data_IF_022275280028
#
_entry.id   IF_022275280028
#
_cell.length_a   1.000
_cell.length_b   1.000
_cell.length_c   1.000
_cell.angle_alpha   90.00
_cell.angle_beta   90.00
_cell.angle_gamma   90.00
#
_symmetry.space_group_name_H-M   'P 1'
#
loop_
_entity.id
_entity.type
_entity.pdbx_description
1 polymer ?
#
# COMPACT_ATOMS: atom_id res chain seq x y z
N UNK A 1 8.94 40.16 5.04
CA UNK A 1 9.51 38.63 5.04
C UNK A 1 9.71 38.36 7.08
N UNK A 2 9.69 37.43 7.40
CA UNK A 2 9.57 36.91 8.68
C UNK A 2 11.37 37.29 8.95
N UNK A 3 11.35 37.57 10.37
CA UNK A 3 12.72 37.83 10.93
C UNK A 3 13.82 36.55 10.90
N UNK A 4 14.93 36.63 11.47
CA UNK A 4 15.56 35.13 11.47
C UNK A 4 15.86 35.33 13.19
N UNK A 5 15.99 34.26 13.88
CA UNK A 5 16.77 34.37 15.29
C UNK A 5 18.09 33.07 14.90
N UNK A 6 19.00 33.49 15.77
CA UNK A 6 20.48 32.65 15.67
C UNK A 6 19.86 31.72 16.54
N UNK A 7 20.27 30.47 16.06
CA UNK A 7 20.66 29.66 16.67
C UNK A 7 21.90 28.77 17.22
N UNK A 8 22.86 28.11 17.89
CA UNK A 8 23.50 27.37 17.65
C UNK A 8 23.48 25.85 17.34
N UNK A 9 24.87 25.12 17.21
CA UNK A 9 24.80 23.85 17.54
C UNK A 9 26.92 23.39 18.03
N UNK A 10 27.09 22.89 17.79
CA UNK A 10 28.52 22.16 17.72
C UNK A 10 29.36 22.68 16.46
N UNK A 11 28.49 23.00 15.41
CA UNK A 11 29.59 24.05 14.59
C UNK A 11 29.67 25.34 14.57
N UNK A 12 28.94 26.12 15.39
CA UNK A 12 28.72 27.64 15.82
C UNK A 12 27.23 28.01 15.47
N UNK A 13 27.38 29.39 15.62
CA UNK A 13 26.18 29.75 15.03
C UNK A 13 25.52 29.91 14.13
N UNK A 14 23.93 29.69 13.76
CA UNK A 14 23.61 29.56 12.33
C UNK A 14 22.09 31.00 12.24
N UNK A 15 21.87 30.98 11.14
CA UNK A 15 20.84 32.21 11.43
C UNK A 15 19.31 31.14 10.65
N UNK A 16 18.25 30.87 11.51
CA UNK A 16 16.86 30.37 11.44
C UNK A 16 15.79 30.92 11.27
N UNK A 17 14.80 31.07 10.58
CA UNK A 17 13.74 31.69 10.04
C UNK A 17 12.66 31.92 12.25
N UNK A 18 12.37 32.94 12.31
CA UNK A 18 11.78 33.45 13.50
C UNK A 18 10.49 32.43 13.63
N UNK A 19 9.84 31.99 12.48
CA UNK A 19 8.31 32.25 12.62
C UNK A 19 9.04 30.26 12.52
N UNK A 20 9.71 29.89 12.65
CA UNK A 20 9.91 28.18 12.37
C UNK A 20 10.68 27.50 13.51
N UNK A 21 10.00 25.94 14.02
CA UNK A 21 10.40 25.74 15.24
C UNK A 21 11.70 24.86 15.20
N UNK A 22 11.74 24.81 14.32
CA UNK A 22 13.59 23.92 13.87
C UNK A 22 14.44 24.74 14.05
N UNK A 23 15.59 23.60 15.05
CA UNK A 23 17.26 24.58 14.82
C UNK A 23 17.97 24.45 14.37
N UNK A 24 19.11 24.74 14.78
CA UNK A 24 20.49 25.07 13.80
C UNK A 24 20.85 23.75 13.18
N UNK A 25 20.61 22.81 13.39
CA UNK A 25 21.04 21.24 12.89
C UNK A 25 19.88 21.16 11.40
N UNK A 26 18.66 21.34 11.83
CA UNK A 26 17.98 21.37 10.94
C UNK A 26 17.93 22.42 10.02
N UNK A 27 18.67 23.45 10.06
CA UNK A 27 18.88 24.75 9.27
C UNK A 27 20.21 24.46 8.57
N UNK A 28 21.45 23.50 9.26
CA UNK A 28 22.18 23.23 8.14
C UNK A 28 22.39 22.19 7.67
N UNK A 29 20.68 20.60 7.21
CA UNK A 29 20.67 19.99 6.89
C UNK A 29 19.94 20.63 6.02
N UNK A 30 19.30 21.41 5.98
CA UNK A 30 18.34 22.32 4.74
C UNK A 30 19.75 22.88 3.55
N UNK A 31 21.00 23.46 4.04
CA UNK A 31 21.50 23.84 3.56
C UNK A 31 22.36 23.07 2.78
N UNK A 32 22.86 21.79 2.85
CA UNK A 32 23.83 20.81 3.15
C UNK A 32 23.02 19.71 1.84
N UNK A 33 21.77 19.56 1.84
CA UNK A 33 21.32 18.47 1.12
C UNK A 33 19.73 18.46 0.68
N UNK A 34 20.42 19.81 -0.52
CA UNK A 34 19.46 20.23 -1.38
C UNK A 34 19.54 19.23 -2.76
N UNK A 35 18.74 17.91 -2.56
CA UNK A 35 18.65 16.71 -3.53
C UNK A 35 17.21 17.10 -3.66
N UNK A 36 16.72 16.49 -5.16
CA UNK A 36 15.37 16.68 -4.90
C UNK A 36 14.27 17.32 -4.88
N UNK A 37 13.17 16.65 -4.48
CA UNK A 37 11.80 17.50 -4.88
C UNK A 37 11.37 16.66 -2.76
N UNK A 38 11.45 15.61 -3.11
CA UNK A 38 10.85 14.62 -1.86
C UNK A 38 11.58 15.00 -0.59
N UNK A 39 10.22 15.53 0.29
CA UNK A 39 10.45 16.04 1.75
C UNK A 39 10.36 14.40 2.64
N UNK A 40 10.42 14.32 3.38
CA UNK A 40 10.25 13.37 4.53
C UNK A 40 8.71 13.33 4.29
N UNK A 41 8.25 11.75 4.57
CA UNK A 41 7.13 11.22 4.97
C UNK A 41 6.35 11.98 5.66
N UNK A 42 5.37 12.39 5.87
CA UNK A 42 4.31 13.19 6.85
C UNK A 42 4.22 11.98 7.90
N UNK A 43 4.01 10.92 7.48
CA UNK A 43 3.19 9.78 8.34
C UNK A 43 4.54 9.21 9.26
N UNK A 44 5.80 9.11 8.90
CA UNK A 44 6.71 9.66 9.59
C UNK A 44 7.54 10.29 10.57
N UNK A 45 6.83 11.34 10.34
CA UNK A 45 7.18 12.68 11.27
C UNK A 45 6.16 12.53 12.26
N UNK A 46 5.03 12.21 11.87
CA UNK A 46 4.22 12.04 13.21
C UNK A 46 4.03 10.63 13.93
N UNK A 47 4.86 9.79 13.52
CA UNK A 47 5.58 8.08 13.91
C UNK A 47 6.52 9.03 15.25
N UNK A 48 7.42 9.65 14.93
CA UNK A 48 8.65 10.33 15.54
C UNK A 48 7.85 11.34 16.61
N UNK A 49 6.96 11.84 16.35
CA UNK A 49 6.48 12.61 17.32
C UNK A 49 5.91 11.80 18.55
N UNK A 50 5.25 10.64 17.94
CA UNK A 50 4.56 9.42 18.76
C UNK A 50 6.26 8.94 19.84
N UNK A 51 6.84 8.62 19.22
CA UNK A 51 8.34 8.35 19.43
C UNK A 51 9.00 9.06 20.71
N UNK A 52 9.20 10.45 20.65
CA UNK A 52 8.99 11.35 21.25
C UNK A 52 8.60 11.50 22.66
N UNK A 53 7.34 11.13 22.24
CA UNK A 53 5.80 11.16 23.29
C UNK A 53 6.16 10.15 24.28
N UNK A 54 6.11 8.96 23.47
CA UNK A 54 6.23 7.73 24.44
C UNK A 54 7.67 7.24 24.91
N UNK A 55 8.92 8.27 24.50
CA UNK A 55 9.96 8.09 25.35
C UNK A 55 10.30 9.32 26.81
N UNK A 56 9.40 10.22 26.54
CA UNK A 56 9.16 11.43 27.65
C UNK A 56 8.71 10.18 28.52
N UNK A 57 7.52 10.00 28.38
CA UNK A 57 7.12 9.55 29.59
C UNK A 57 7.33 8.47 30.18
N UNK A 58 8.26 7.36 29.41
CA UNK A 58 9.29 6.43 29.89
C UNK A 58 10.30 6.73 30.88
N UNK A 59 11.20 8.20 30.44
CA UNK A 59 12.07 8.72 31.14
C UNK A 59 11.22 9.32 32.70
N UNK A 60 9.97 10.22 32.72
CA UNK A 60 9.52 10.74 33.72
C UNK A 60 9.42 9.53 34.49
N UNK A 61 8.68 8.39 34.45
CA UNK A 61 8.40 7.02 34.92
C UNK A 61 9.39 6.45 35.75
N UNK A 62 10.36 6.42 35.05
CA UNK A 62 12.15 6.53 35.39
C UNK A 62 12.61 7.25 36.30
N UNK A 63 12.03 8.42 36.66
CA UNK A 63 12.89 9.66 37.21
C UNK A 63 13.60 10.60 36.56
N UNK A 64 13.55 10.26 35.79
CA UNK A 64 15.35 10.98 34.28
C UNK A 64 14.99 12.40 33.93
N UNK A 65 13.18 12.70 34.28
CA UNK A 65 12.94 14.22 33.44
C UNK A 65 12.06 14.58 34.52
N UNK A 66 11.78 15.68 35.11
CA UNK A 66 11.03 16.60 36.05
C UNK A 66 9.76 16.72 35.24
N UNK A 67 8.70 16.64 36.33
CA UNK A 67 7.14 16.32 35.75
C UNK A 67 7.14 17.46 35.00
N UNK A 68 7.29 18.62 34.91
CA UNK A 68 6.98 19.41 34.34
C UNK A 68 7.63 19.91 33.01
N UNK A 69 8.74 19.32 33.13
CA UNK A 69 9.59 19.22 31.68
C UNK A 69 8.94 18.36 30.89
N UNK A 70 9.00 17.31 31.44
CA UNK A 70 8.24 15.88 30.87
C UNK A 70 7.29 16.46 30.11
N UNK A 71 6.07 17.20 30.94
CA UNK A 71 4.57 17.29 30.54
C UNK A 71 4.21 18.17 29.28
N UNK A 72 5.40 19.00 29.28
CA UNK A 72 5.21 20.23 28.45
C UNK A 72 6.30 19.35 26.63
N UNK A 73 7.05 18.74 26.74
CA UNK A 73 7.53 17.77 25.84
C UNK A 73 6.35 16.67 25.63
N UNK A 74 5.90 16.12 26.15
CA UNK A 74 4.33 15.23 25.87
C UNK A 74 3.98 16.07 24.92
N UNK A 75 3.39 17.15 25.53
CA UNK A 75 2.16 17.90 24.81
C UNK A 75 2.60 18.17 23.49
N UNK A 76 3.73 18.79 23.46
CA UNK A 76 4.55 19.02 21.99
C UNK A 76 4.62 18.07 21.14
N UNK A 77 5.14 16.86 21.17
CA UNK A 77 4.68 15.57 20.83
C UNK A 77 4.22 15.13 20.39
N UNK A 78 2.76 15.13 21.00
CA UNK A 78 1.18 15.11 20.26
C UNK A 78 1.19 16.16 19.33
N UNK A 79 1.63 17.25 19.78
CA UNK A 79 0.85 18.12 18.32
C UNK A 79 1.61 17.75 17.15
N UNK A 80 3.09 17.35 17.34
CA UNK A 80 3.98 16.84 16.13
C UNK A 80 3.36 15.36 15.97
N UNK A 81 2.43 14.28 16.77
CA UNK A 81 1.91 13.11 16.33
C UNK A 81 0.78 13.56 15.91
N UNK A 82 -0.23 14.48 15.76
CA UNK A 82 -1.38 15.21 15.45
C UNK A 82 -1.20 15.53 14.31
N UNK A 83 -0.54 15.87 13.93
CA UNK A 83 0.45 16.77 12.54
C UNK A 83 -0.27 18.37 12.58
N UNK A 84 -0.35 18.94 13.69
CA UNK A 84 -0.48 20.38 13.84
C UNK A 84 0.90 21.27 13.56
N UNK A 85 1.75 20.39 13.64
CA UNK A 85 3.18 21.28 13.38
C UNK A 85 4.40 20.91 12.16
N UNK A 86 3.36 20.46 11.18
CA UNK A 86 3.62 19.70 9.73
C UNK A 86 4.71 20.89 9.14
N UNK A 87 4.19 21.82 8.97
CA UNK A 87 5.25 22.91 8.11
C UNK A 87 6.36 23.22 8.93
N UNK A 88 6.94 22.58 9.96
CA UNK A 88 7.95 22.78 10.64
C UNK A 88 9.42 21.90 10.39
N UNK A 89 8.98 21.13 9.65
CA UNK A 89 9.25 19.88 8.93
C UNK A 89 9.60 19.37 7.63
N UNK A 90 11.04 20.47 6.97
CA UNK A 90 11.13 20.52 5.72
C UNK A 90 11.86 20.05 4.95
N UNK A 91 12.46 18.80 6.14
CA UNK A 91 13.65 17.96 5.33
C UNK A 91 13.44 17.17 3.90
N UNK A 92 14.90 16.96 3.27
CA UNK A 92 14.61 15.77 2.37
C UNK A 92 14.98 14.51 2.45
N UNK A 93 13.87 13.53 2.13
CA UNK A 93 14.13 12.37 1.97
C UNK A 93 16.40 11.61 1.83
N UNK A 94 16.51 12.40 1.16
CA UNK A 94 18.32 12.48 0.36
C UNK A 94 18.86 12.84 1.45
N UNK A 95 18.96 12.47 2.63
CA UNK A 95 19.90 13.29 3.60
C UNK A 95 20.76 11.98 4.62
N UNK A 96 21.48 12.30 5.53
CA UNK A 96 22.05 10.94 6.10
C UNK A 96 21.05 9.80 6.02
N UNK A 97 21.78 8.95 6.31
CA UNK A 97 21.24 7.70 5.78
C UNK A 97 20.81 6.52 7.17
N UNK A 98 20.74 7.12 8.29
CA UNK A 98 20.27 6.81 9.69
C UNK A 98 19.17 7.58 10.09
N UNK A 99 18.92 8.77 8.95
CA UNK A 99 17.72 9.56 9.46
C UNK A 99 18.05 10.12 10.95
N UNK A 100 18.87 10.67 10.98
CA UNK A 100 19.40 11.47 12.21
C UNK A 100 19.21 12.88 12.31
N UNK A 101 18.98 13.78 10.63
CA UNK A 101 18.60 14.92 10.55
C UNK A 101 17.36 14.95 10.60
N UNK A 102 16.46 14.17 10.65
CA UNK A 102 14.90 14.37 10.35
C UNK A 102 14.77 13.71 12.71
N UNK A 103 15.39 12.89 12.85
CA UNK A 103 15.54 12.68 13.97
C UNK A 103 15.57 13.99 15.12
N UNK A 104 16.73 14.64 14.64
CA UNK A 104 17.30 16.02 15.07
C UNK A 104 15.90 17.10 14.84
N UNK A 105 15.50 17.09 13.78
CA UNK A 105 14.34 18.36 13.49
C UNK A 105 13.37 17.77 14.42
N UNK A 106 12.86 16.56 14.39
CA UNK A 106 11.67 16.53 15.57
C UNK A 106 12.12 16.74 16.65
N UNK A 107 13.24 16.63 17.18
CA UNK A 107 13.62 16.98 18.46
C UNK A 107 13.73 18.74 18.99
N UNK A 108 14.61 19.34 17.64
CA UNK A 108 14.63 21.01 18.18
C UNK A 108 12.70 21.62 17.97
N UNK A 109 11.96 20.95 17.14
CA UNK A 109 10.82 21.42 17.05
C UNK A 109 9.96 20.85 18.27
N UNK A 110 9.90 20.59 18.64
CA UNK A 110 9.60 19.48 20.01
C UNK A 110 10.59 20.14 21.24
N UNK A 111 11.43 20.71 21.01
CA UNK A 111 12.25 21.29 22.52
C UNK A 111 11.66 22.68 21.88
N UNK A 112 12.06 23.58 20.86
CA UNK A 112 11.44 24.81 21.15
C UNK A 112 9.35 25.20 21.57
N UNK A 113 9.21 24.33 20.86
CA UNK A 113 7.20 24.25 20.96
C UNK A 113 7.51 24.34 23.35
N UNK A 114 8.24 22.84 23.58
CA UNK A 114 7.81 23.16 24.92
C UNK A 114 8.84 23.95 25.51
N UNK A 115 9.65 24.81 25.13
CA UNK A 115 10.05 26.15 25.81
C UNK A 115 9.18 27.54 25.24
N UNK A 116 8.61 27.46 24.38
CA UNK A 116 7.59 28.68 24.54
C UNK A 116 6.25 28.35 25.07
N UNK A 117 5.79 27.05 25.31
CA UNK A 117 4.92 26.53 26.49
C UNK A 117 4.94 26.49 28.17
N UNK A 118 6.58 26.72 28.34
CA UNK A 118 6.91 27.10 29.69
C UNK A 118 6.81 29.00 29.88
N UNK A 119 7.27 29.35 28.97
CA UNK A 119 7.31 30.51 28.89
C UNK A 119 8.83 31.35 28.71
N UNK A 120 9.34 30.34 27.99
CA UNK A 120 11.13 30.82 27.25
C UNK A 120 11.36 31.21 26.08
N UNK A 121 12.36 31.51 25.55
CA UNK A 121 12.33 31.63 24.18
C UNK A 121 12.97 30.90 23.52
N UNK A 122 12.26 30.57 22.33
CA UNK A 122 12.64 29.42 21.03
C UNK A 122 14.20 29.68 21.07
N UNK A 123 14.74 28.64 20.94
CA UNK A 123 16.37 28.48 20.41
C UNK A 123 17.58 28.36 21.78
N UNK A 124 16.97 28.81 22.77
CA UNK A 124 17.35 29.14 24.35
C UNK A 124 18.18 27.73 24.32
N UNK A 125 17.45 26.44 24.31
CA UNK A 125 17.82 25.38 24.60
C UNK A 125 17.18 24.96 25.86
N UNK A 126 16.62 26.33 26.54
CA UNK A 126 16.56 26.02 28.21
C UNK A 126 14.66 26.54 28.35
N UNK A 127 14.27 26.20 28.88
CA UNK A 127 14.69 24.70 30.33
C UNK A 127 14.77 23.42 29.40
N UNK A 128 14.28 23.64 28.42
CA UNK A 128 14.15 22.09 27.43
C UNK A 128 15.61 21.80 26.50
N UNK A 129 16.68 20.79 26.60
CA UNK A 129 17.62 20.77 25.66
C UNK A 129 16.82 19.86 24.85
N UNK A 130 17.19 20.00 23.71
CA UNK A 130 16.92 18.95 22.25
C UNK A 130 17.58 17.36 22.64
N UNK A 131 18.76 17.42 22.85
CA UNK A 131 19.67 16.70 23.10
C UNK A 131 19.07 15.61 24.17
N UNK A 132 18.89 16.78 25.18
CA UNK A 132 19.67 16.07 26.69
C UNK A 132 18.15 15.96 27.44
N UNK A 133 17.19 16.49 26.78
CA UNK A 133 15.57 16.42 27.38
C UNK A 133 14.95 15.20 26.58
N UNK A 134 14.46 16.01 24.83
CA UNK A 134 13.66 15.77 24.14
C UNK A 134 14.47 13.97 23.62
N UNK A 135 15.44 14.24 23.14
CA UNK A 135 16.42 12.59 22.85
C UNK A 135 16.41 11.63 24.29
N UNK A 136 16.04 12.15 25.27
CA UNK A 136 17.04 11.38 26.23
C UNK A 136 16.87 9.99 26.25
N UNK A 137 17.93 8.95 26.53
CA UNK A 137 17.63 7.53 26.26
C UNK A 137 17.64 7.11 25.01
N UNK A 138 17.73 8.00 24.29
CA UNK A 138 17.59 7.96 22.63
C UNK A 138 18.43 7.80 21.55
N UNK A 139 18.81 7.37 20.55
CA UNK A 139 19.45 7.10 19.30
C UNK A 139 18.97 7.80 18.58
N UNK A 140 18.97 8.12 17.13
CA UNK A 140 18.54 8.08 15.99
C UNK A 140 18.71 6.51 15.30
N UNK A 141 19.67 6.24 15.73
CA UNK A 141 20.01 4.89 15.18
C UNK A 141 18.56 3.79 15.45
N UNK A 142 17.86 3.81 16.99
CA UNK A 142 16.99 3.20 17.19
C UNK A 142 15.77 4.02 17.35
N UNK A 143 15.79 5.57 17.19
CA UNK A 143 14.49 6.02 17.14
C UNK A 143 13.92 6.15 15.40
N UNK A 144 14.59 5.81 14.61
CA UNK A 144 14.20 6.13 13.42
C UNK A 144 13.71 5.16 13.07
N UNK A 145 14.42 3.61 13.39
CA UNK A 145 13.43 2.39 12.77
C UNK A 145 12.28 2.44 13.53
N UNK A 146 12.47 2.59 14.96
CA UNK A 146 11.01 2.60 15.71
C UNK A 146 9.72 3.34 14.72
N UNK A 147 10.30 4.58 14.39
CA UNK A 147 9.04 5.25 13.78
C UNK A 147 9.36 4.62 12.04
N UNK A 148 9.87 4.16 11.68
CA UNK A 148 9.69 3.51 10.08
C UNK A 148 8.55 2.39 10.67
N UNK A 149 8.93 1.40 11.45
CA UNK A 149 7.92 0.25 12.10
C UNK A 149 6.19 1.25 12.43
N UNK A 150 6.14 1.78 13.51
CA UNK A 150 5.01 2.45 14.04
C UNK A 150 4.26 3.28 12.78
N UNK A 151 4.97 4.15 11.69
CA UNK A 151 4.20 4.75 10.85
C UNK A 151 3.86 3.51 9.30
N UNK A 152 4.27 2.79 9.09
CA UNK A 152 3.87 1.22 8.40
C UNK A 152 2.76 0.93 8.74
N UNK A 153 3.12 0.42 10.47
CA UNK A 153 1.71 -0.11 10.86
C UNK A 153 0.56 0.59 11.25
N UNK A 154 0.67 1.39 11.16
CA UNK A 154 -0.64 2.54 11.04
C UNK A 154 -1.12 3.01 9.78
N UNK A 155 -0.09 3.59 8.76
CA UNK A 155 -0.54 3.53 7.42
C UNK A 155 -1.25 2.22 6.60
N UNK A 156 -0.94 0.90 7.11
CA UNK A 156 -1.25 -0.15 7.18
C UNK A 156 -3.23 -0.34 7.69
N UNK A 157 -3.12 -0.08 8.96
CA UNK A 157 -4.18 -0.05 10.03
C UNK A 157 -5.55 1.05 9.10
N UNK A 158 -4.88 1.96 8.89
CA UNK A 158 -5.53 3.24 9.01
C UNK A 158 -6.07 3.42 7.54
N UNK A 159 -5.22 3.21 6.50
CA UNK A 159 -5.27 3.93 5.25
C UNK A 159 -5.75 2.06 4.34
N UNK A 160 -4.85 1.68 4.23
CA UNK A 160 -4.70 0.48 3.47
C UNK A 160 -5.63 -1.04 3.22
N UNK A 161 -5.63 -1.29 4.76
CA UNK A 161 -6.33 -2.47 4.99
C UNK A 161 -8.21 -2.00 4.58
N UNK A 162 -8.69 -0.58 4.74
CA UNK A 162 -9.70 -0.42 5.22
C UNK A 162 -10.36 -0.07 3.21
N UNK A 163 -9.77 0.32 2.44
CA UNK A 163 -9.46 0.37 1.13
C UNK A 163 -9.09 -1.05 0.44
N UNK A 164 -8.59 -1.88 0.58
CA UNK A 164 -8.73 -3.23 0.01
C UNK A 164 -9.68 -3.74 0.51
N UNK A 165 -10.74 -3.78 1.73
CA UNK A 165 -11.53 -4.50 2.18
C UNK A 165 -12.66 -3.88 1.64
N UNK A 166 -12.91 -2.59 1.28
CA UNK A 166 -13.92 -1.95 0.37
C UNK A 166 -13.69 -2.10 -1.37
N UNK A 167 -12.51 -2.20 -1.53
CA UNK A 167 -12.85 -2.99 -2.94
C UNK A 167 -12.85 -4.41 -3.49
N UNK A 168 -12.31 -5.07 -2.39
CA UNK A 168 -12.90 -6.36 -1.77
C UNK A 168 -14.59 -6.63 -1.48
N UNK A 169 -14.85 -6.14 -1.17
CA UNK A 169 -16.57 -5.98 -0.87
C UNK A 169 -16.91 -5.62 -2.40
N UNK A 170 -16.86 -4.41 -2.91
CA UNK A 170 -17.35 -3.94 -4.08
C UNK A 170 -17.26 -5.21 -5.20
N UNK A 171 -16.09 -5.87 -5.13
CA UNK A 171 -15.80 -7.33 -6.31
C UNK A 171 -16.85 -8.08 -6.00
N UNK A 172 -16.86 -8.81 -4.81
CA UNK A 172 -17.61 -9.82 -4.53
C UNK A 172 -19.13 -9.49 -4.45
N UNK A 173 -19.59 -7.79 -3.87
CA UNK A 173 -21.25 -7.48 -4.32
C UNK A 173 -21.24 -8.00 -5.97
N UNK A 174 -20.49 -7.53 -7.09
CA UNK A 174 -20.51 -7.75 -8.73
C UNK A 174 -20.64 -9.23 -8.88
N UNK A 175 -19.52 -9.60 -7.77
CA UNK A 175 -19.61 -11.60 -8.23
C UNK A 175 -21.09 -12.31 -7.97
N UNK A 176 -21.24 -11.66 -6.89
CA UNK A 176 -23.12 -12.69 -6.56
C UNK A 176 -23.92 -12.16 -7.46
N UNK A 177 -23.69 -10.95 -7.54
CA UNK A 177 -25.08 -10.27 -8.69
C UNK A 177 -25.01 -11.12 -10.21
N UNK A 178 -23.53 -11.24 -10.42
CA UNK A 178 -23.73 -11.96 -11.88
C UNK A 178 -23.31 -13.30 -12.57
N UNK A 179 -23.45 -14.43 -11.02
CA UNK A 179 -23.57 -15.79 -10.69
C UNK A 179 -24.31 -16.21 -12.25
N UNK A 180 -25.42 -15.99 -12.57
CA UNK A 180 -25.80 -16.37 -13.41
C UNK A 180 -26.35 -15.93 -14.85
N UNK A 181 -25.15 -14.77 -15.02
CA UNK A 181 -24.74 -14.71 -16.47
C UNK A 181 -23.69 -15.33 -17.21
N UNK A 182 -23.83 -16.00 -17.92
CA UNK A 182 -22.97 -17.25 -18.52
C UNK A 182 -22.25 -16.33 -20.02
N UNK A 183 -20.78 -16.27 -19.77
CA UNK A 183 -19.66 -15.87 -20.81
C UNK A 183 -18.86 -16.77 -20.88
N UNK A 184 -17.81 -16.42 -22.54
CA UNK A 184 -17.34 -17.56 -22.73
C UNK A 184 -15.88 -16.95 -21.82
N UNK A 185 -14.84 -18.46 -21.28
CA UNK A 185 -14.21 -18.59 -20.64
C UNK A 185 -12.93 -17.79 -22.10
N UNK A 186 -11.83 -17.33 -21.45
CA UNK A 186 -10.66 -17.45 -22.75
C UNK A 186 -9.35 -17.70 -21.92
N UNK A 187 -8.66 -19.03 -22.83
CA UNK A 187 -7.49 -19.23 -21.79
C UNK A 187 -6.42 -18.96 -23.47
N UNK A 188 -5.38 -18.18 -23.63
CA UNK A 188 -4.46 -18.06 -24.44
C UNK A 188 -5.06 -17.01 -25.17
N UNK A 189 -6.04 -16.14 -24.81
CA UNK A 189 -6.79 -14.93 -25.57
C UNK A 189 -7.63 -15.86 -26.52
N UNK A 190 -7.58 -16.93 -26.46
CA UNK A 190 -8.83 -17.68 -27.97
C UNK A 190 -10.20 -18.00 -26.73
N UNK A 191 -11.14 -18.28 -27.65
CA UNK A 191 -12.30 -18.81 -26.92
C UNK A 191 -12.02 -20.18 -26.37
N UNK A 192 -12.85 -20.07 -25.18
CA UNK A 192 -12.68 -21.15 -24.48
C UNK A 192 -14.08 -22.10 -24.21
N UNK A 193 -14.15 -22.56 -23.01
CA UNK A 193 -15.68 -22.69 -22.51
C UNK A 193 -16.38 -22.26 -21.73
N UNK A 194 -17.40 -22.53 -21.59
CA UNK A 194 -18.47 -20.76 -20.48
C UNK A 194 -17.95 -21.16 -19.32
N UNK A 195 -17.88 -19.96 -18.58
CA UNK A 195 -17.94 -19.41 -17.59
C UNK A 195 -19.18 -18.38 -17.22
N UNK A 196 -19.08 -18.54 -15.49
CA UNK A 196 -20.22 -17.06 -15.34
C UNK A 196 -19.26 -16.20 -14.96
N UNK A 197 -19.96 -14.66 -15.44
CA UNK A 197 -19.38 -13.92 -14.80
C UNK A 197 -18.96 -13.67 -13.47
N UNK A 198 -19.95 -13.56 -12.66
CA UNK A 198 -19.96 -14.16 -11.53
C UNK A 198 -18.76 -15.38 -10.87
N UNK A 199 -18.32 -16.00 -11.43
CA UNK A 199 -17.17 -17.01 -11.36
C UNK A 199 -15.88 -15.89 -11.68
N UNK A 200 -16.02 -15.41 -12.33
CA UNK A 200 -14.93 -14.44 -13.03
C UNK A 200 -14.14 -13.10 -12.02
N UNK A 201 -15.28 -12.69 -11.57
CA UNK A 201 -15.29 -11.42 -10.76
C UNK A 201 -15.06 -12.46 -9.37
N UNK A 202 -15.68 -13.60 -8.84
CA UNK A 202 -15.10 -13.82 -7.57
C UNK A 202 -13.52 -14.62 -7.46
N UNK A 203 -12.46 -14.69 -8.96
CA UNK A 203 -11.34 -15.15 -8.76
C UNK A 203 -10.72 -13.31 -8.48
N UNK A 204 -11.04 -12.31 -8.54
CA UNK A 204 -10.92 -10.90 -8.63
C UNK A 204 -11.18 -11.01 -7.03
N UNK A 205 -12.06 -10.68 -6.96
CA UNK A 205 -12.70 -10.76 -4.98
C UNK A 205 -11.52 -11.44 -3.98
N UNK A 206 -10.95 -12.95 -4.39
CA UNK A 206 -10.43 -14.09 -3.86
C UNK A 206 -8.53 -13.53 -4.15
N UNK A 207 -8.14 -12.90 -4.98
CA UNK A 207 -6.80 -12.34 -5.09
C UNK A 207 -6.95 -11.13 -4.43
N UNK A 208 -7.69 -10.04 -4.53
CA UNK A 208 -7.48 -9.34 -3.15
C UNK A 208 -7.46 -9.69 -2.26
N UNK A 209 -8.90 -10.34 -1.41
CA UNK A 209 -8.58 -11.36 -0.28
C UNK A 209 -7.19 -12.10 0.29
N UNK A 210 -6.65 -12.58 -0.72
CA UNK A 210 -5.57 -13.49 -0.61
C UNK A 210 -4.22 -12.03 -0.02
N UNK A 211 -4.63 -11.10 -0.99
CA UNK A 211 -3.59 -9.65 -0.86
C UNK A 211 -3.14 -9.34 0.81
N UNK A 212 -5.15 -9.32 0.97
CA UNK A 212 -5.10 -8.58 2.43
C UNK A 212 -4.43 -9.31 3.38
N UNK A 213 -5.07 -10.89 3.63
CA UNK A 213 -4.28 -11.93 4.02
C UNK A 213 -2.86 -11.98 4.23
N UNK A 214 -1.96 -11.64 3.19
CA UNK A 214 -0.26 -11.40 3.24
C UNK A 214 -0.09 -10.01 3.95
N UNK A 215 -0.74 -9.15 3.59
CA UNK A 215 -0.20 -8.11 4.65
C UNK A 215 -0.30 -8.29 5.91
N UNK A 216 -1.24 -8.62 6.04
CA UNK A 216 -1.61 -9.36 7.86
C UNK A 216 -1.26 -9.77 8.46
N UNK A 217 -0.61 -10.95 7.57
CA UNK A 217 0.81 -11.69 8.43
C UNK A 217 1.34 -10.64 8.15
N UNK A 218 2.58 -10.02 7.92
CA UNK A 218 3.45 -9.01 8.04
C UNK A 218 3.45 -8.56 9.51
N UNK A 219 1.91 -7.73 9.95
CA UNK A 219 2.13 -6.94 11.03
C UNK A 219 2.53 -7.48 11.92
N UNK A 220 2.64 -8.53 12.96
CA UNK A 220 3.33 -9.05 13.82
C UNK A 220 5.17 -9.25 13.62
N UNK A 221 5.78 -8.83 12.96
CA UNK A 221 6.91 -8.72 12.27
C UNK A 221 7.31 -6.93 12.27
N UNK A 222 6.35 -6.40 11.86
CA UNK A 222 6.18 -4.58 12.57
C UNK A 222 6.11 -4.45 13.80
N UNK A 223 5.32 -4.91 14.57
CA UNK A 223 5.08 -4.43 16.17
C UNK A 223 6.30 -4.83 17.12
N UNK A 224 7.32 -5.25 17.14
CA UNK A 224 9.12 -5.26 17.39
C UNK A 224 9.43 -4.12 17.50
N UNK A 225 9.90 -3.23 18.17
CA UNK A 225 10.57 -1.65 18.20
C UNK A 225 12.10 -1.78 18.23
N UNK A 226 12.45 -0.94 17.44
CA UNK A 226 14.69 -0.80 18.09
C UNK A 226 14.16 -0.33 19.17
N UNK A 227 13.16 0.63 19.30
CA UNK A 227 14.16 1.63 20.48
C UNK A 227 14.40 1.29 22.02
N UNK A 228 15.73 2.03 22.40
CA UNK A 228 16.21 1.06 23.35
C UNK A 228 17.73 -0.02 23.14
N UNK A 229 17.75 0.20 21.88
CA UNK A 229 19.31 -0.29 21.51
C UNK A 229 20.19 0.80 21.46
N UNK A 230 19.81 1.71 21.87
CA UNK A 230 20.81 3.09 21.21
C UNK A 230 21.44 3.48 20.55
N UNK A 231 22.88 3.57 20.37
CA UNK A 231 24.04 3.64 19.57
C UNK A 231 24.01 2.30 18.84
N UNK A 232 23.98 1.05 19.10
CA UNK A 232 24.59 -0.07 18.37
C UNK A 232 24.11 -1.27 18.65
N UNK A 233 22.57 -1.19 19.70
CA UNK A 233 22.12 -2.54 20.46
C UNK A 233 22.33 -2.90 21.31
N UNK A 234 23.68 -2.21 22.16
CA UNK A 234 24.17 -2.65 23.19
C UNK A 234 22.80 -1.80 24.66
N UNK A 235 22.17 -0.92 24.10
CA UNK A 235 21.23 -0.33 25.01
C UNK A 235 22.03 1.17 26.20
N UNK A 236 23.31 1.05 25.88
CA UNK A 236 24.51 2.53 26.32
C UNK A 236 23.63 3.47 26.78
N UNK A 237 23.67 4.15 27.86
CA UNK A 237 22.56 5.38 28.24
C UNK A 237 21.20 5.59 28.38
N UNK A 238 20.73 3.92 28.31
CA UNK A 238 18.95 3.75 28.09
C UNK A 238 19.15 3.24 30.04
N UNK A 239 17.77 3.86 30.90
CA UNK A 239 17.77 2.86 32.15
C UNK A 239 17.36 1.62 31.92
N UNK A 240 17.35 0.90 32.58
CA UNK A 240 16.78 -0.86 32.70
C UNK A 240 15.00 -0.65 32.52
N UNK A 241 14.41 -1.12 31.73
CA UNK A 241 13.54 -1.70 31.44
C UNK A 241 12.83 -0.35 30.67
N UNK A 242 13.69 1.02 30.29
CA UNK A 242 12.82 2.07 29.42
C UNK A 242 12.24 1.29 27.75
N UNK A 243 12.97 0.00 27.57
CA UNK A 243 12.54 -0.28 26.17
C UNK A 243 11.06 -1.15 26.02
N UNK A 244 10.98 -1.55 27.24
CA UNK A 244 9.64 -2.08 27.82
C UNK A 244 8.56 -1.11 28.24
N UNK A 245 8.78 -0.24 28.97
CA UNK A 245 7.73 0.89 29.07
C UNK A 245 7.64 1.98 28.18
N UNK A 246 8.42 1.93 27.20
CA UNK A 246 8.53 2.81 25.69
C UNK A 246 7.22 1.99 24.74
N UNK A 247 7.87 0.66 24.88
CA UNK A 247 6.91 -0.09 24.20
C UNK A 247 5.18 -0.33 24.52
N UNK A 248 5.35 0.16 25.97
CA UNK A 248 4.28 -0.01 26.50
C UNK A 248 3.49 1.34 25.98
N UNK A 249 4.08 2.74 26.58
CA UNK A 249 3.50 3.63 25.83
C UNK A 249 3.22 3.98 24.63
N UNK A 250 4.04 3.38 23.67
CA UNK A 250 3.29 3.17 22.40
C UNK A 250 2.17 2.50 21.83
N UNK A 251 1.98 1.63 22.03
CA UNK A 251 0.76 0.40 22.52
C UNK A 251 -0.10 1.05 22.79
N UNK A 252 0.11 2.09 24.06
CA UNK A 252 -1.61 2.46 24.26
C UNK A 252 -1.83 3.79 23.49
N UNK A 253 -0.25 4.68 23.41
CA UNK A 253 -1.07 6.05 22.27
C UNK A 253 -1.60 5.47 20.95
N UNK A 254 -1.15 4.31 20.31
CA UNK A 254 -1.87 3.77 18.99
C UNK A 254 -2.75 2.59 18.81
N UNK A 255 -3.17 2.07 19.95
CA UNK A 255 -4.13 0.86 20.16
C UNK A 255 -3.10 -0.52 19.36
N UNK A 256 -2.11 -0.38 18.93
CA UNK A 256 -1.83 -1.08 18.25
C UNK A 256 -0.78 -2.15 19.25
N UNK A 257 -0.63 -3.55 19.01
CA UNK A 257 0.41 -4.32 20.14
C UNK A 257 1.86 -4.48 19.65
N UNK A 258 2.36 -2.80 20.43
CA UNK A 258 3.87 -2.61 19.94
C UNK A 258 4.31 -3.68 20.73
N UNK A 259 5.79 -3.80 20.76
CA UNK A 259 6.54 -4.76 21.84
C UNK A 259 8.04 -4.23 21.23
N UNK A 260 8.86 -4.64 22.60
CA UNK A 260 10.65 -4.15 22.61
C UNK A 260 10.87 -5.59 21.55
N UNK A 261 11.60 -4.93 20.83
CA UNK A 261 12.24 -6.25 19.59
C UNK A 261 13.21 -7.19 20.52
N UNK A 262 12.97 -7.69 20.51
CA UNK A 262 13.90 -9.17 21.20
C UNK A 262 15.07 -9.17 21.06
N UNK A 263 15.69 -8.82 19.87
CA UNK A 263 17.25 -8.68 19.24
C UNK A 263 17.42 -7.03 18.75
N UNK A 264 17.97 -6.66 19.43
CA UNK A 264 18.42 -4.89 19.37
C UNK A 264 19.52 -4.50 18.01
N UNK A 265 20.40 -5.71 18.08
CA UNK A 265 20.84 -5.19 16.72
C UNK A 265 20.68 -5.82 15.58
N UNK A 266 19.87 -6.67 14.73
CA UNK A 266 19.00 -7.17 14.50
C UNK A 266 17.95 -5.91 13.95
N UNK A 267 17.58 -5.16 14.96
CA UNK A 267 16.61 -4.30 14.94
C UNK A 267 17.00 -2.90 14.40
N UNK A 268 18.15 -2.35 13.79
CA UNK A 268 18.97 -1.57 13.68
C UNK A 268 19.65 -1.27 12.12
N UNK A 269 20.30 -3.36 12.68
CA UNK A 269 21.61 -3.26 11.60
C UNK A 269 20.90 -3.57 10.27
N UNK A 270 19.60 -4.23 10.40
CA UNK A 270 18.87 -4.75 9.13
C UNK A 270 17.13 -4.40 8.95
N UNK A 271 16.80 -4.17 8.06
CA UNK A 271 15.12 -3.86 7.82
C UNK A 271 14.32 -4.90 7.17
N UNK A 272 14.32 -5.97 7.33
CA UNK A 272 14.17 -7.35 6.99
C UNK A 272 12.35 -7.21 6.63
N UNK A 273 11.80 -7.13 7.88
CA UNK A 273 9.85 -6.73 8.24
C UNK A 273 9.62 -6.02 7.23
N UNK A 274 10.63 -4.55 6.72
CA UNK A 274 10.53 -4.02 5.77
C UNK A 274 10.26 -4.28 4.21
N UNK A 275 11.48 -5.07 4.17
CA UNK A 275 11.85 -5.73 2.99
C UNK A 275 10.71 -6.36 2.47
N UNK A 276 9.93 -7.51 3.47
CA UNK A 276 9.11 -8.46 3.72
C UNK A 276 7.37 -7.71 3.42
N UNK A 277 7.03 -7.06 4.29
CA UNK A 277 6.55 -5.74 3.72
C UNK A 277 6.13 -5.72 2.38
N UNK A 278 7.10 -5.26 1.76
CA UNK A 278 7.29 -4.53 0.18
C UNK A 278 7.43 -5.69 -0.37
N UNK A 279 7.70 -6.72 -0.21
CA UNK A 279 7.03 -7.97 -0.82
C UNK A 279 5.89 -8.37 -1.16
N UNK A 280 4.67 -7.76 -0.05
CA UNK A 280 3.95 -8.66 0.10
C UNK A 280 2.87 -7.34 -0.83
N UNK A 281 3.32 -6.03 -0.75
CA UNK A 281 3.16 -4.95 -1.45
C UNK A 281 2.75 -5.36 -2.88
N UNK A 282 4.14 -5.73 -3.20
CA UNK A 282 4.39 -6.12 -4.81
C UNK A 282 3.71 -7.29 -5.26
N UNK A 283 2.96 -8.08 -4.49
CA UNK A 283 2.78 -9.40 -4.75
C UNK A 283 1.11 -9.51 -4.87
N UNK A 284 0.57 -7.87 -4.01
CA UNK A 284 -0.94 -7.59 -4.23
C UNK A 284 -0.53 -6.98 -5.74
N UNK A 285 -0.19 -5.68 -5.84
CA UNK A 285 0.17 -5.18 -6.86
C UNK A 285 0.34 -5.95 -8.43
N UNK A 286 1.20 -7.04 -8.27
CA UNK A 286 0.83 -7.65 -9.48
C UNK A 286 -0.34 -8.42 -9.68
N UNK A 287 -1.47 -8.57 -8.57
CA UNK A 287 -2.93 -9.59 -8.71
C UNK A 287 -3.72 -8.18 -9.06
N UNK A 288 -3.45 -6.81 -8.60
CA UNK A 288 -4.31 -5.75 -9.24
C UNK A 288 -4.31 -5.14 -9.74
N UNK A 289 -2.60 -5.14 -10.42
CA UNK A 289 -2.70 -5.42 -12.31
C UNK A 289 -3.36 -5.78 -13.24
N UNK A 290 -3.36 -7.29 -13.12
CA UNK A 290 -3.80 -8.45 -13.54
C UNK A 290 -5.71 -8.26 -13.52
N UNK A 291 -6.39 -7.69 -12.36
CA UNK A 291 -7.74 -7.76 -12.55
C UNK A 291 -8.12 -5.91 -13.48
N UNK A 292 -7.15 -5.07 -13.30
CA UNK A 292 -7.20 -3.89 -13.53
C UNK A 292 -7.24 -4.28 -15.76
N UNK A 293 -6.54 -5.22 -15.81
CA UNK A 293 -5.93 -5.74 -17.31
C UNK A 293 -7.24 -6.38 -18.02
N UNK A 294 -7.86 -7.25 -17.34
CA UNK A 294 -9.12 -8.03 -17.60
C UNK A 294 -10.09 -6.98 -17.52
N UNK A 295 -10.49 -5.84 -16.73
CA UNK A 295 -11.60 -4.85 -16.92
C UNK A 295 -11.45 -4.28 -18.19
N UNK A 296 -10.11 -3.79 -18.49
CA UNK A 296 -9.96 -2.73 -19.04
C UNK A 296 -10.47 -3.86 -20.72
N UNK A 297 -10.20 -4.75 -21.33
CA UNK A 297 -9.81 -5.84 -22.38
C UNK A 297 -11.34 -6.26 -22.57
N UNK A 298 -12.29 -6.45 -21.40
CA UNK A 298 -13.14 -6.84 -21.37
C UNK A 298 -14.21 -5.41 -22.05
N UNK A 299 -13.88 -4.29 -21.11
CA UNK A 299 -14.73 -3.23 -21.61
C UNK A 299 -14.58 -2.41 -22.85
N UNK A 300 -13.26 -3.17 -23.66
CA UNK A 300 -12.35 -2.87 -24.94
C UNK A 300 -14.12 -2.67 -26.09
N UNK A 301 -14.19 -1.28 -27.03
CA UNK A 301 -15.34 -1.15 -27.82
C UNK A 301 -15.18 0.29 -27.76
N UNK A 302 -16.43 0.73 -28.39
CA UNK A 302 -17.95 -0.06 -28.27
C UNK A 302 -18.13 -1.35 -29.48
N UNK A 303 -17.45 -0.84 -30.67
CA UNK A 303 -17.78 -1.77 -31.71
C UNK A 303 -16.34 -2.55 -31.87
N UNK A 304 -15.53 -2.53 -31.82
CA UNK A 304 -14.46 -2.78 -32.46
C UNK A 304 -13.47 -4.23 -31.55
N UNK A 305 -13.88 -4.66 -30.37
CA UNK A 305 -13.26 -4.98 -29.05
C UNK A 305 -14.34 -6.28 -28.51
N UNK A 306 -13.69 -6.69 -27.61
CA UNK A 306 -14.73 -7.54 -26.83
C UNK A 306 -16.07 -6.90 -26.36
N UNK A 307 -16.14 -5.71 -25.74
CA UNK A 307 -17.40 -5.49 -24.86
C UNK A 307 -18.22 -5.69 -24.36
N UNK A 308 -18.21 -6.76 -23.76
CA UNK A 308 -18.68 -7.69 -22.74
C UNK A 308 -18.81 -7.12 -21.07
N UNK A 309 -18.32 -6.05 -21.04
CA UNK A 309 -18.45 -4.99 -19.93
C UNK A 309 -18.89 -3.49 -20.40
N UNK A 310 -19.59 -3.31 -19.69
CA UNK A 310 -20.07 -1.44 -19.84
C UNK A 310 -18.94 -0.85 -18.70
N UNK A 311 -17.98 0.07 -18.82
CA UNK A 311 -17.59 1.10 -18.06
C UNK A 311 -18.22 2.38 -17.50
N UNK A 312 -17.96 2.71 -16.40
CA UNK A 312 -18.32 3.69 -16.09
C UNK A 312 -17.93 5.22 -17.25
N UNK A 313 -18.47 6.06 -17.34
CA UNK A 313 -18.16 7.52 -18.36
C UNK A 313 -17.59 8.30 -17.20
N UNK A 314 -16.69 8.17 -16.18
CA UNK A 314 -16.50 9.70 -15.31
C UNK A 314 -16.25 10.87 -16.12
N UNK A 315 -15.20 10.28 -17.48
CA UNK A 315 -14.81 11.87 -18.35
C UNK A 315 -15.05 11.55 -19.71
N UNK A 316 -14.78 12.61 -20.15
CA UNK A 316 -14.85 13.00 -21.90
C UNK A 316 -13.21 12.36 -22.06
N UNK A 317 -13.37 10.95 -22.90
CA UNK A 317 -12.34 10.09 -22.90
C UNK A 317 -11.30 10.50 -24.24
N UNK A 318 -11.60 11.51 -25.22
CA UNK A 318 -11.26 12.02 -26.12
C UNK A 318 -10.84 13.81 -26.18
N UNK A 319 -10.72 14.35 -26.37
CA UNK A 319 -10.28 16.19 -27.25
C UNK A 319 -10.90 16.19 -28.95
N UNK A 320 -11.01 14.77 -29.47
CA UNK A 320 -11.48 14.89 -30.93
C UNK A 320 -12.05 14.03 -31.52
N UNK A 321 -12.33 13.10 -30.65
CA UNK A 321 -13.60 12.07 -30.99
C UNK A 321 -14.62 11.96 -30.03
N UNK A 322 -15.39 13.14 -29.94
CA UNK A 322 -16.54 12.73 -29.52
C UNK A 322 -17.52 11.77 -28.93
N UNK A 323 -18.06 11.34 -27.67
CA UNK A 323 -18.54 10.35 -27.42
C UNK A 323 -17.74 8.86 -27.09
N UNK A 324 -16.08 9.30 -27.16
CA UNK A 324 -15.60 8.40 -26.74
C UNK A 324 -15.03 8.03 -25.43
N UNK A 325 -14.96 7.20 -24.69
CA UNK A 325 -14.85 6.90 -23.33
C UNK A 325 -13.64 5.55 -23.08
N UNK A 326 -12.79 5.92 -22.12
CA UNK A 326 -11.44 5.07 -22.23
C UNK A 326 -11.90 4.68 -20.52
N UNK A 327 -10.89 3.46 -20.05
CA UNK A 327 -10.68 2.43 -19.04
C UNK A 327 -9.81 3.57 -18.44
N UNK A 328 -10.07 4.64 -17.94
CA UNK A 328 -9.16 5.93 -16.85
C UNK A 328 -8.72 5.13 -15.78
N UNK A 329 -9.76 4.68 -14.71
CA UNK A 329 -9.61 3.94 -13.89
C UNK A 329 -8.70 2.63 -13.74
N UNK A 330 -8.71 1.64 -14.63
CA UNK A 330 -7.76 0.96 -14.86
C UNK A 330 -6.47 1.27 -15.46
N UNK A 331 -6.48 2.14 -16.46
CA UNK A 331 -5.18 3.14 -16.65
C UNK A 331 -4.48 3.56 -14.96
N UNK A 332 -4.73 4.24 -14.40
CA UNK A 332 -4.44 4.67 -13.14
C UNK A 332 -3.65 3.62 -12.44
N UNK A 333 -4.67 2.44 -12.06
CA UNK A 333 -4.10 1.01 -11.12
C UNK A 333 -3.06 0.51 -12.00
N UNK A 334 -2.88 0.35 -13.33
CA UNK A 334 -2.04 -0.25 -14.06
C UNK A 334 -0.68 0.68 -13.68
N UNK A 335 -0.62 1.35 -13.86
CA UNK A 335 0.69 2.53 -13.30
C UNK A 335 1.09 3.23 -12.17
N UNK A 336 0.19 2.64 -11.06
CA UNK A 336 0.42 2.34 -9.79
C UNK A 336 0.59 1.37 -9.55
N UNK A 337 0.53 0.09 -9.80
CA UNK A 337 0.67 -0.90 -9.98
C UNK A 337 2.42 -0.91 -10.38
N UNK A 338 2.77 -0.42 -11.60
CA UNK A 338 4.27 -0.71 -11.77
C UNK A 338 5.46 0.11 -11.34
N UNK A 339 4.72 0.88 -10.42
CA UNK A 339 5.14 2.03 -9.85
C UNK A 339 5.68 1.31 -8.38
N UNK A 340 4.84 0.49 -7.72
CA UNK A 340 4.53 -0.47 -6.92
C UNK A 340 5.75 -1.37 -7.07
N UNK A 341 6.05 -2.14 -7.61
CA UNK A 341 6.80 -3.02 -8.56
C UNK A 341 8.55 -2.22 -8.20
N UNK A 342 8.64 -0.64 -8.60
CA UNK A 342 9.87 -0.25 -8.43
C UNK A 342 9.99 0.18 -7.21
N UNK A 343 8.97 0.43 -6.46
CA UNK A 343 9.62 1.28 -5.17
C UNK A 343 9.92 -0.31 -4.24
N UNK A 344 9.41 -1.66 -4.71
CA UNK A 344 10.06 -2.72 -4.31
C UNK A 344 11.28 -2.94 -4.63
N UNK A 345 12.13 -2.99 -6.15
CA UNK A 345 13.13 -2.99 -6.18
C UNK A 345 13.87 -2.08 -5.39
N UNK A 346 13.86 -0.90 -5.35
CA UNK A 346 14.41 -0.02 -4.46
C UNK A 346 14.84 -0.87 -2.93
N UNK A 347 13.30 -0.81 -2.67
CA UNK A 347 13.58 -1.24 -1.12
C UNK A 347 14.39 -2.39 -0.68
N UNK A 348 14.60 -3.64 -1.36
CA UNK A 348 15.16 -4.68 -1.80
C UNK A 348 16.39 -4.34 -1.68
N UNK A 349 17.34 -3.69 -2.96
CA UNK A 349 18.55 -3.08 -2.86
C UNK A 349 18.73 -2.57 -1.40
N UNK A 350 18.30 -1.25 -1.38
CA UNK A 350 18.24 -0.65 0.02
C UNK A 350 18.35 -1.34 1.75
N UNK A 351 17.35 -2.69 1.47
CA UNK A 351 17.43 -3.45 2.48
C UNK A 351 19.01 -4.39 2.70
N UNK A 352 19.43 -4.77 1.57
CA UNK A 352 20.70 -5.45 1.09
C UNK A 352 22.00 -4.91 2.05
N UNK A 353 22.08 -3.53 1.49
CA UNK A 353 22.98 -2.51 2.34
C UNK A 353 23.41 -2.43 3.65
N UNK A 354 23.12 -3.32 3.95
CA UNK A 354 23.24 -3.17 6.23
C UNK A 354 25.14 -3.45 6.13
N UNK A 355 25.80 -2.14 6.36
CA UNK A 355 27.27 -2.88 7.18
C UNK A 355 26.92 -2.91 8.78
N UNK A 356 27.80 -3.87 9.55
CA UNK A 356 27.78 -4.19 10.73
C UNK A 356 27.11 -3.90 11.50
N UNK A 357 26.91 -2.82 12.76
CA UNK A 357 26.15 -2.51 13.40
C UNK A 357 24.85 -1.89 12.74
N UNK A 358 24.66 -1.10 11.78
CA UNK A 358 23.58 -0.16 11.18
C UNK A 358 23.45 -0.40 9.63
N UNK A 359 22.30 -0.73 9.07
CA UNK A 359 21.92 -0.15 7.76
C UNK A 359 21.31 1.66 7.67
N UNK A 360 22.03 1.94 6.96
CA UNK A 360 22.17 3.45 6.46
C UNK A 360 21.31 3.62 5.17
N UNK A 361 20.06 3.22 5.10
CA UNK A 361 19.81 3.43 3.62
C UNK A 361 18.29 3.47 4.34
N UNK A 362 17.74 4.20 5.63
CA UNK A 362 16.32 3.83 6.45
C UNK A 362 15.74 5.02 5.79
N UNK A 363 15.82 6.42 5.10
CA UNK A 363 15.16 7.17 4.61
C UNK A 363 14.31 6.44 3.30
N UNK A 364 15.25 6.00 2.57
CA UNK A 364 14.88 5.45 1.17
C UNK A 364 13.81 4.31 1.13
N UNK A 365 14.24 3.06 2.16
CA UNK A 365 13.39 2.20 2.54
C UNK A 365 12.06 2.60 2.67
N UNK A 366 11.82 3.65 4.03
CA UNK A 366 10.60 3.81 4.43
C UNK A 366 9.55 5.04 3.98
N UNK A 367 10.51 5.65 2.86
CA UNK A 367 10.20 6.51 1.53
C UNK A 367 8.86 5.91 0.71
N UNK A 368 9.85 4.87 0.23
CA UNK A 368 8.99 3.79 -0.73
C UNK A 368 7.85 2.82 -0.19
N UNK A 369 7.97 2.49 0.99
CA UNK A 369 7.31 1.76 1.71
C UNK A 369 6.33 2.76 1.63
N UNK A 370 6.01 3.47 2.61
CA UNK A 370 4.66 4.35 2.35
C UNK A 370 4.21 5.20 1.18
N UNK A 371 5.27 5.40 0.44
CA UNK A 371 4.30 5.82 -0.79
C UNK A 371 4.02 4.71 -1.76
N UNK A 372 4.35 3.05 -1.32
CA UNK A 372 3.28 2.29 -1.94
C UNK A 372 1.72 2.38 -0.99
N UNK A 373 2.26 2.59 0.45
CA UNK A 373 1.07 1.94 1.03
C UNK A 373 -0.36 2.83 0.86
N UNK A 374 0.13 4.26 0.17
CA UNK A 374 -0.55 4.95 0.21
C UNK A 374 -1.17 5.27 -1.34
N UNK A 375 -0.47 4.87 -2.29
CA UNK A 375 -0.81 4.65 -3.95
C UNK A 375 -1.49 3.41 -3.94
N UNK A 376 -1.61 2.22 -3.43
CA UNK A 376 -2.47 1.06 -3.31
C UNK A 376 -3.76 1.75 -2.22
N UNK A 377 -3.57 2.09 -1.76
CA UNK A 377 -4.93 2.66 -1.13
C UNK A 377 -5.72 3.23 -1.66
N UNK A 378 -5.06 4.38 -2.35
CA UNK A 378 -5.63 5.84 -3.11
C UNK A 378 -6.61 5.17 -3.94
N UNK A 379 -5.74 4.38 -4.94
CA UNK A 379 -6.20 3.87 -6.00
C UNK A 379 -7.58 2.65 -5.97
N UNK A 380 -6.79 1.68 -4.81
CA UNK A 380 -8.11 0.74 -4.71
C UNK A 380 -9.52 1.09 -4.50
N UNK A 381 -9.36 2.44 -3.64
CA UNK A 381 -10.64 2.81 -3.30
C UNK A 381 -10.94 3.79 -4.72
N UNK A 382 -10.31 4.43 -5.49
CA UNK A 382 -10.69 4.97 -6.46
C UNK A 382 -11.20 4.48 -7.91
N UNK A 383 -10.81 2.80 -7.51
CA UNK A 383 -11.35 1.52 -8.46
C UNK A 383 -12.18 1.45 -8.33
N UNK A 384 -12.31 1.05 -7.07
CA UNK A 384 -13.86 0.11 -6.09
C UNK A 384 -14.86 1.75 -6.54
N UNK A 385 -14.76 2.84 -6.45
CA UNK A 385 -15.79 3.58 -6.50
C UNK A 385 -16.35 4.07 -7.99
N UNK A 386 -15.29 4.53 -8.66
CA UNK A 386 -15.34 5.38 -9.81
C UNK A 386 -15.29 3.77 -10.86
N UNK A 387 -15.21 3.16 -10.83
CA UNK A 387 -15.33 1.73 -12.10
C UNK A 387 -15.79 0.26 -11.30
N UNK A 388 -15.65 0.07 -10.65
CA UNK A 388 -15.94 -1.61 -9.96
C UNK A 388 -17.30 -1.43 -10.06
N UNK A 389 -18.04 -0.43 -9.26
CA UNK A 389 -19.31 -0.09 -8.64
C UNK A 389 -20.12 0.21 -9.99
N UNK A 390 -20.04 0.73 -10.62
CA UNK A 390 -20.54 1.07 -11.97
C UNK A 390 -20.63 0.30 -12.83
N UNK A 391 -19.76 -0.66 -13.32
CA UNK A 391 -19.54 -1.88 -14.43
C UNK A 391 -20.96 -2.86 -14.53
N UNK A 392 -21.35 -2.47 -15.51
CA UNK A 392 -22.61 -3.70 -15.61
C UNK A 392 -22.30 -4.32 -17.46
N UNK A 393 -23.15 -5.33 -16.93
CA UNK A 393 -22.79 -6.57 -18.29
C UNK A 393 -23.43 -6.06 -19.42
N UNK A 394 -22.94 -6.33 -20.82
CA UNK A 394 -23.79 -5.75 -22.13
C UNK A 394 -24.13 -7.38 -22.32
N UNK A 395 -24.84 -7.79 -21.83
CA UNK A 395 -25.47 -9.09 -21.74
C UNK A 395 -26.11 -9.38 -23.99
N UNK A 396 -26.16 -8.22 -24.58
CA UNK A 396 -26.77 -8.59 -25.75
C UNK A 396 -25.03 -9.24 -26.06
N UNK A 397 -24.14 -8.64 -26.28
CA UNK A 397 -22.51 -9.21 -26.65
C UNK A 397 -22.54 -10.03 -26.37
N UNK A 398 -22.68 -10.26 -24.70
CA UNK A 398 -22.48 -11.84 -24.11
C UNK A 398 -23.00 -12.88 -24.66
N UNK A 399 -24.21 -12.60 -25.12
CA UNK A 399 -24.90 -13.55 -25.83
C UNK A 399 -24.72 -14.28 -27.41
N UNK A 400 -24.29 -13.20 -27.93
CA UNK A 400 -23.95 -12.74 -29.35
C UNK A 400 -22.62 -13.52 -28.99
N UNK A 401 -21.41 -13.46 -28.79
CA UNK A 401 -20.12 -14.12 -28.27
C UNK A 401 -21.01 -15.88 -28.17
N UNK A 402 -21.06 -15.75 -26.88
CA UNK A 402 -21.62 -17.07 -26.47
C UNK A 402 -22.03 -18.27 -27.84
N UNK A 403 -23.11 -17.73 -28.99
CA UNK A 403 -23.53 -18.33 -29.78
C UNK A 403 -22.40 -18.51 -30.80
N UNK A 404 -21.89 -17.44 -30.99
CA UNK A 404 -20.39 -17.71 -32.35
C UNK A 404 -19.35 -18.33 -31.65
N UNK A 405 -19.37 -19.18 -30.66
CA UNK A 405 -18.58 -19.81 -30.12
C UNK A 405 -18.02 -21.20 -30.37
N UNK A 406 -17.30 -21.71 -31.24
CA UNK A 406 -17.35 -23.26 -31.43
C UNK A 406 -16.79 -23.96 -30.24
N UNK A 407 -16.46 -23.69 -28.65
CA UNK A 407 -16.04 -24.32 -27.77
C UNK A 407 -17.07 -24.90 -26.92
N UNK A 408 -18.29 -24.34 -27.39
CA UNK A 408 -19.73 -25.52 -26.55
C UNK A 408 -19.26 -26.98 -27.14
N UNK A 409 -18.82 -27.25 -28.34
CA UNK A 409 -18.63 -28.05 -28.74
C UNK A 409 -17.98 -29.75 -27.45
N UNK A 410 -16.65 -28.71 -26.78
CA UNK A 410 -16.59 -29.55 -25.48
C UNK A 410 -17.67 -30.34 -25.13
N UNK A 411 -18.98 -29.81 -24.88
CA UNK A 411 -20.02 -30.82 -24.40
C UNK A 411 -20.84 -31.97 -25.18
N UNK A 412 -20.46 -31.87 -26.33
CA UNK A 412 -20.31 -32.88 -27.29
C UNK A 412 -19.50 -34.11 -27.35
N UNK A 413 -18.34 -33.84 -26.98
CA UNK A 413 -17.27 -34.97 -26.62
C UNK A 413 -17.85 -36.29 -26.12
N UNK A 414 -18.27 -36.10 -24.93
CA UNK A 414 -18.93 -37.51 -23.96
C UNK A 414 -20.03 -38.49 -24.84
N UNK A 415 -20.51 -37.73 -25.94
CA UNK A 415 -21.63 -38.20 -26.53
C UNK A 415 -21.62 -38.76 -27.64
N UNK A 416 -20.14 -37.94 -28.77
CA UNK A 416 -19.91 -38.22 -29.77
C UNK A 416 -18.62 -38.52 -29.78
N UNK A 417 -17.64 -38.48 -28.88
CA UNK A 417 -16.51 -38.74 -29.32
C UNK A 417 -15.54 -37.51 -29.24
N UNK A 418 -14.42 -37.67 -29.08
CA UNK A 418 -13.12 -36.43 -29.21
C UNK A 418 -13.17 -36.05 -31.03
N UNK A 419 -12.57 -37.03 -31.54
CA UNK A 419 -12.43 -36.66 -33.17
C UNK A 419 -14.00 -36.21 -33.50
N UNK A 420 -14.76 -36.36 -33.32
CA UNK A 420 -16.15 -36.34 -34.39
C UNK A 420 -16.52 -34.81 -34.15
N UNK A 421 -16.40 -34.76 -32.46
CA UNK A 421 -16.61 -33.16 -31.97
C UNK A 421 -15.81 -32.15 -32.39
N UNK A 422 -14.35 -32.18 -32.43
CA UNK A 422 -13.05 -31.74 -33.14
C UNK A 422 -13.51 -31.42 -34.34
N UNK A 423 -13.74 -32.38 -35.61
CA UNK A 423 -14.74 -32.67 -37.02
C UNK A 423 -15.18 -31.68 -37.16
N UNK A 424 -16.71 -31.60 -36.21
CA UNK A 424 -17.68 -31.23 -35.75
C UNK A 424 -17.06 -29.12 -35.76
N UNK A 425 -16.44 -29.01 -34.92
CA UNK A 425 -15.60 -27.69 -34.62
C UNK A 425 -15.12 -27.02 -36.04
N UNK A 426 -13.96 -27.56 -36.53
CA UNK A 426 -13.62 -27.45 -37.60
C UNK A 426 -14.23 -27.44 -38.74
N UNK A 427 -15.26 -27.99 -39.27
CA UNK A 427 -16.19 -27.52 -40.25
C UNK A 427 -17.15 -26.63 -40.10
N UNK A 428 -17.32 -26.23 -38.88
CA UNK A 428 -18.07 -24.86 -38.20
C UNK A 428 -17.19 -23.55 -38.48
N UNK A 429 -16.06 -23.66 -38.17
CA UNK A 429 -15.17 -22.67 -38.59
C UNK A 429 -15.10 -22.68 -40.09
N UNK A 430 -14.42 -23.37 -40.91
CA UNK A 430 -14.65 -23.59 -42.38
C UNK A 430 -15.45 -23.00 -43.30
N UNK A 431 -16.55 -23.33 -43.01
CA UNK A 431 -17.72 -22.73 -43.54
C UNK A 431 -18.94 -21.38 -43.05
N UNK A 432 -18.06 -21.27 -41.83
CA UNK A 432 -18.81 -20.56 -41.25
C UNK A 432 -20.14 -20.48 -40.59
N UNK A 433 -20.10 -21.92 -40.07
CA UNK A 433 -22.04 -22.00 -39.68
C UNK A 433 -21.57 -21.79 -37.91
N UNK A 434 -22.40 -21.80 -37.13
CA UNK A 434 -22.68 -21.91 -36.01
C UNK A 434 -22.48 -23.32 -35.63
N UNK A 435 -22.10 -23.80 -34.22
CA UNK A 435 -21.73 -24.82 -33.93
C UNK A 435 -23.06 -25.62 -33.95
N UNK A 436 -24.11 -25.19 -33.64
CA UNK A 436 -25.80 -26.17 -33.66
C UNK A 436 -25.79 -26.40 -35.31
N UNK A 437 -26.00 -25.89 -35.87
CA UNK A 437 -25.31 -26.07 -37.29
C UNK A 437 -25.05 -27.26 -38.04
N UNK A 438 -23.08 -26.63 -37.83
CA UNK A 438 -22.13 -28.03 -38.46
C UNK A 438 -23.28 -29.39 -37.62
N UNK A 439 -23.26 -29.23 -35.94
CA UNK A 439 -23.61 -31.02 -35.20
C UNK A 439 -24.85 -31.64 -36.18
N UNK A 440 -25.35 -30.79 -36.67
CA UNK A 440 -26.84 -31.39 -36.69
C UNK A 440 -26.61 -31.72 -38.42
N UNK A 441 -25.80 -30.91 -39.53
CA UNK A 441 -25.24 -31.46 -40.33
C UNK A 441 -24.23 -32.78 -40.41
N UNK A 442 -23.83 -32.80 -39.22
CA UNK A 442 -22.84 -33.83 -38.97
C UNK A 442 -23.94 -35.05 -38.36
N UNK A 443 -25.26 -35.28 -38.18
CA UNK A 443 -25.78 -36.41 -37.28
C UNK A 443 -25.96 -35.99 -36.64
N UNK A 444 -25.60 -34.92 -35.60
CA UNK A 444 -26.71 -35.19 -34.34
C UNK A 444 -27.79 -34.41 -34.13
N UNK A 445 -28.92 -35.45 -33.54
CA UNK A 445 -30.41 -34.82 -33.74
C UNK A 445 -30.58 -33.50 -32.76
N UNK A 446 -31.35 -32.21 -33.57
CA UNK A 446 -31.63 -31.27 -32.96
C UNK A 446 -31.97 -31.40 -31.12
N UNK A 447 -32.38 -32.13 -30.87
CA UNK A 447 -33.52 -31.96 -29.84
C UNK A 447 -32.09 -32.22 -28.34
N UNK A 448 -31.21 -33.59 -28.63
CA UNK A 448 -30.16 -34.16 -28.58
C UNK A 448 -29.25 -33.11 -27.90
N UNK A 449 -28.59 -32.09 -29.34
CA UNK A 449 -28.21 -30.55 -29.36
C UNK A 449 -28.14 -29.98 -28.22
N UNK A 450 -29.55 -29.82 -28.11
CA UNK A 450 -30.22 -28.77 -27.43
C UNK A 450 -30.10 -28.94 -25.73
N UNK A 451 -30.46 -30.64 -25.98
CA UNK A 451 -30.36 -30.76 -24.46
C UNK A 451 -28.92 -31.03 -23.48
N UNK A 452 -27.67 -31.51 -24.47
CA UNK A 452 -26.50 -31.09 -24.56
C UNK A 452 -25.33 -30.34 -24.01
N UNK A 453 -26.04 -29.52 -25.15
CA UNK A 453 -25.09 -28.02 -25.05
C UNK A 453 -26.05 -26.77 -24.21
N UNK A 454 -25.79 -27.16 -23.09
CA UNK A 454 -26.16 -26.22 -22.32
C UNK A 454 -25.30 -25.19 -21.60
N UNK A 455 -25.26 -23.81 -21.82
CA UNK A 455 -23.86 -23.26 -21.35
C UNK A 455 -23.95 -23.15 -20.11
N UNK A 456 -24.75 -22.93 -19.02
CA UNK A 456 -25.24 -22.83 -18.16
C UNK A 456 -24.30 -24.53 -17.27
N UNK A 457 -24.96 -25.13 -17.90
CA UNK A 457 -24.51 -26.88 -16.98
C UNK A 457 -22.86 -26.70 -17.43
N UNK A 458 -22.48 -26.36 -18.28
CA UNK A 458 -20.91 -26.24 -18.59
C UNK A 458 -19.86 -25.29 -17.58
N UNK A 459 -20.96 -24.56 -16.70
CA UNK A 459 -19.95 -23.85 -15.61
C UNK A 459 -19.91 -24.25 -14.15
N UNK A 460 -19.56 -25.65 -14.30
CA UNK A 460 -19.61 -26.65 -13.45
C UNK A 460 -19.26 -28.42 -13.84
N UNK A 461 -18.77 -28.69 -11.97
CA UNK A 461 -18.81 -30.11 -12.91
C UNK A 461 -20.51 -31.21 -13.02
N UNK A 462 -19.99 -31.89 -13.43
CA UNK A 462 -21.59 -32.38 -14.21
C UNK A 462 -21.86 -33.20 -12.29
N UNK A 463 -23.47 -32.99 -12.13
CA UNK A 463 -23.87 -33.58 -10.92
C UNK A 463 -23.80 -35.17 -11.20
N UNK A 464 -23.00 -36.06 -10.60
CA UNK A 464 -23.10 -37.34 -10.65
C UNK A 464 -24.47 -37.76 -9.96
N UNK A 465 -25.15 -38.16 -11.36
CA UNK A 465 -26.62 -38.81 -10.91
C UNK A 465 -26.81 -40.60 -10.11
#
# INVERSE_FOLDING_TARGET
MTGTRTETDSFGPIEVPADRLWGAQTQRSLGNFRIGDETMPLPLIHALGLVKQAAVLANMEAGLIESGIGEAIAAAAAEVAGGSLDAHFPLKVWQTGSGTQTNMNVNEVIANRAILALGGVAGSKTPVHPNDHVNRSQSSNDSFPSAMHIAAARELSDRLMPALSHLHATLDAKSKAWEGIVKLGRTHLQDATPITLGQEFSGYAAQVQAGIARIEACLPRLYPLAQGATAVGTGLNAPEGFAESFAGHVARLTGLPFTTAANKFEAIAAHDAMVELSGALNTLAAGLFKIAQDIRFLGSGPRSGLGELILPENEPGSSIMPGKVNPTQSEALTMVCAQVIGNHVAVTFAGSQGNFELNVFKPVIIFNVLQSIRLIGDVARSFADNCVAGIEPDRARIADLMEQSLMLVTALAPHVGYDQAASIAKRAHAEGLTLRAAAIEAGVDANDYDRWVVPLAMTGPEARG
#
